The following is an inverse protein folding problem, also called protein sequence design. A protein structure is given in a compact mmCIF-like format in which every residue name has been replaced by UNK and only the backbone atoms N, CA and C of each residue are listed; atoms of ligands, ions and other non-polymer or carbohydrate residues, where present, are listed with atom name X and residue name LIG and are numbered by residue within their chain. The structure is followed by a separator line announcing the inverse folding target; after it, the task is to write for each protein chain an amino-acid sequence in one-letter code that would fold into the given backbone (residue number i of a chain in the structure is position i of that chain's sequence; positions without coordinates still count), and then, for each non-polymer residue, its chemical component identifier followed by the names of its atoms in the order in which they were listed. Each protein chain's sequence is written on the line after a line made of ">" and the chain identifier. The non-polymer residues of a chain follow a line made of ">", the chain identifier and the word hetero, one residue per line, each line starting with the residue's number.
data_IF_032521553976
#
_entry.id   IF_032521553976
#
_cell.length_a   1.000
_cell.length_b   1.000
_cell.length_c   1.000
_cell.angle_alpha   90.00
_cell.angle_beta   90.00
_cell.angle_gamma   90.00
#
_symmetry.space_group_name_H-M   'P 1'
#
loop_
_entity.id
_entity.type
_entity.pdbx_description
1 polymer ?
#
# COMPACT_ATOMS: atom_id res chain seq x y z
N UNK A 1 -3.39 34.33 19.22
CA UNK A 1 -4.02 33.02 20.00
C UNK A 1 -4.79 32.48 19.02
N UNK A 2 -4.24 31.54 17.62
CA UNK A 2 -5.26 31.02 16.73
C UNK A 2 -5.75 29.54 17.58
N UNK A 3 -7.15 30.08 17.80
CA UNK A 3 -8.04 29.35 18.07
C UNK A 3 -8.04 27.78 17.40
N UNK A 4 -7.65 26.57 17.60
CA UNK A 4 -7.79 25.53 16.69
C UNK A 4 -9.25 25.13 16.96
N UNK A 5 -9.33 24.49 14.87
CA UNK A 5 -11.01 24.83 14.54
C UNK A 5 -11.16 23.17 14.69
N UNK A 6 -10.12 22.16 14.87
CA UNK A 6 -10.97 21.30 15.44
C UNK A 6 -10.20 20.59 16.20
N UNK A 7 -10.61 19.90 17.70
CA UNK A 7 -9.56 19.38 18.64
C UNK A 7 -10.29 17.34 18.68
N UNK A 8 -8.93 16.79 18.15
CA UNK A 8 -8.91 15.25 17.53
C UNK A 8 -8.60 13.91 18.87
N UNK A 9 -9.37 13.55 19.59
CA UNK A 9 -9.51 12.90 20.61
C UNK A 9 -8.68 11.54 20.17
N UNK A 10 -7.73 10.61 20.50
CA UNK A 10 -7.05 9.75 20.04
C UNK A 10 -6.33 8.45 21.13
N UNK A 11 -6.38 7.41 21.21
CA UNK A 11 -5.72 6.70 22.31
C UNK A 11 -4.16 6.13 21.68
N UNK A 12 -3.53 6.89 22.90
CA UNK A 12 -1.98 6.79 22.72
C UNK A 12 -1.41 5.45 22.74
N UNK A 13 -2.22 4.88 23.20
CA UNK A 13 -1.36 3.40 23.64
C UNK A 13 -2.10 2.27 21.98
N UNK A 14 -2.01 2.92 21.41
CA UNK A 14 -2.28 2.15 19.77
C UNK A 14 -1.43 2.85 18.79
N UNK A 15 -0.25 2.06 18.29
CA UNK A 15 0.54 2.47 17.96
C UNK A 15 0.07 3.74 16.50
N UNK A 16 -0.45 2.81 15.95
CA UNK A 16 -1.03 2.89 14.34
C UNK A 16 -2.22 4.54 14.59
N UNK A 17 -2.45 4.82 15.72
CA UNK A 17 -3.44 6.10 16.26
C UNK A 17 -2.22 7.08 16.00
N UNK A 18 -1.41 7.20 17.07
CA UNK A 18 0.17 7.87 17.26
C UNK A 18 0.37 8.29 15.84
N UNK A 19 0.72 6.98 15.25
CA UNK A 19 1.78 7.43 13.83
C UNK A 19 0.90 8.50 12.94
N UNK A 20 -1.07 7.98 12.94
CA UNK A 20 -1.82 8.62 12.18
C UNK A 20 -1.57 10.00 12.71
N UNK A 21 -1.73 10.50 13.88
CA UNK A 21 -2.01 11.71 14.56
C UNK A 21 -0.88 12.55 14.45
N UNK A 22 0.26 12.15 14.62
CA UNK A 22 1.84 12.66 13.92
C UNK A 22 1.66 12.93 12.36
N UNK A 23 1.45 12.00 11.54
CA UNK A 23 1.28 12.45 10.00
C UNK A 23 0.27 13.64 9.87
N UNK A 24 -0.65 13.85 10.90
CA UNK A 24 -1.80 14.82 10.58
C UNK A 24 -1.07 16.24 10.86
N UNK A 25 -0.70 16.38 12.41
CA UNK A 25 0.26 16.79 12.51
C UNK A 25 1.37 17.62 11.82
N UNK A 26 2.20 16.93 11.29
CA UNK A 26 2.92 16.88 10.26
C UNK A 26 2.57 17.77 9.28
N UNK A 27 1.55 17.59 8.60
CA UNK A 27 0.77 18.58 7.60
C UNK A 27 0.27 19.27 7.52
N UNK A 28 -0.40 19.39 9.57
CA UNK A 28 -1.07 20.97 9.79
C UNK A 28 0.03 22.08 10.09
N UNK A 29 0.67 22.90 8.61
CA UNK A 29 0.95 24.16 8.83
C UNK A 29 0.63 24.87 9.28
N UNK A 30 -0.45 25.20 9.51
CA UNK A 30 -1.69 26.55 9.92
C UNK A 30 -2.00 25.83 11.30
N UNK A 31 -1.91 24.87 11.89
CA UNK A 31 -1.95 25.02 13.40
C UNK A 31 -3.30 24.63 13.68
N UNK A 32 -4.34 24.47 12.90
CA UNK A 32 -5.81 23.94 12.94
C UNK A 32 -6.49 23.21 13.66
N UNK A 33 -5.64 22.12 14.08
CA UNK A 33 -5.94 20.61 14.57
C UNK A 33 -5.11 21.06 15.92
N UNK A 34 -5.89 20.46 16.60
CA UNK A 34 -5.43 20.22 18.44
C UNK A 34 -5.66 18.72 18.19
N UNK A 35 -4.76 18.04 18.98
CA UNK A 35 -4.93 16.15 19.94
C UNK A 35 -4.33 16.27 21.00
N UNK A 36 -5.64 15.41 21.50
CA UNK A 36 -5.90 14.94 23.03
C UNK A 36 -5.59 13.44 23.08
N UNK A 37 -4.79 13.03 24.08
CA UNK A 37 -4.73 11.55 23.87
C UNK A 37 -6.05 11.63 25.34
N UNK A 38 -6.49 10.64 24.81
CA UNK A 38 -7.45 10.00 25.98
C UNK A 38 -6.58 8.63 26.93
N UNK A 39 -6.21 8.28 26.67
CA UNK A 39 -4.77 7.14 27.51
C UNK A 39 -4.29 7.98 28.00
N UNK A 40 -4.48 8.96 28.37
CA UNK A 40 -3.38 10.23 29.83
C UNK A 40 -4.25 9.74 30.93
N UNK A 41 -2.94 9.34 31.94
CA UNK A 41 -3.07 9.29 33.32
C UNK A 41 -4.13 10.81 33.67
N UNK A 42 -5.28 10.91 33.97
CA UNK A 42 -5.99 12.13 34.47
C UNK A 42 -6.79 12.83 33.01
N UNK A 43 -7.09 11.99 32.16
CA UNK A 43 -8.19 12.54 31.09
C UNK A 43 -9.81 12.21 31.58
N UNK A 44 -10.11 13.19 31.55
CA UNK A 44 -11.46 13.02 32.17
C UNK A 44 -12.23 13.64 30.76
N UNK A 45 -13.22 12.41 30.41
CA UNK A 45 -14.38 12.51 29.55
C UNK A 45 -16.07 13.12 29.92
N UNK A 46 -15.84 13.71 31.15
CA UNK A 46 -16.91 13.93 31.77
C UNK A 46 -17.88 15.28 30.84
N UNK A 47 -16.66 16.46 30.81
CA UNK A 47 -16.77 17.42 29.96
C UNK A 47 -17.09 17.27 28.76
N UNK A 48 -17.43 16.56 28.48
CA UNK A 48 -16.99 16.13 26.41
C UNK A 48 -19.05 15.43 26.15
N UNK A 49 -19.87 14.91 27.28
CA UNK A 49 -20.73 14.20 27.51
C UNK A 49 -20.71 13.44 26.38
N UNK A 50 -19.30 12.47 26.13
CA UNK A 50 -18.88 11.50 25.31
C UNK A 50 -18.34 10.15 26.27
N UNK A 51 -19.02 8.99 26.60
CA UNK A 51 -18.26 7.72 27.42
C UNK A 51 -17.44 7.35 26.96
N UNK A 52 -16.03 7.04 27.75
CA UNK A 52 -15.06 6.68 27.39
C UNK A 52 -14.65 5.38 26.56
N UNK A 53 -15.67 4.40 26.80
CA UNK A 53 -15.97 3.39 26.00
C UNK A 53 -15.90 3.61 24.14
N UNK A 54 -16.90 5.55 24.46
CA UNK A 54 -17.22 5.32 22.98
C UNK A 54 -16.04 5.79 22.23
N UNK A 55 -15.23 6.65 22.92
CA UNK A 55 -13.63 7.54 22.49
C UNK A 55 -12.79 6.32 22.36
N UNK A 56 -12.72 5.32 22.82
CA UNK A 56 -12.10 4.31 22.57
C UNK A 56 -12.61 3.01 21.23
N UNK A 57 -14.35 3.44 21.15
CA UNK A 57 -14.33 2.80 19.59
C UNK A 57 -13.83 3.15 18.63
N UNK A 58 -14.11 4.73 18.36
CA UNK A 58 -13.97 5.55 17.02
C UNK A 58 -13.45 6.39 17.30
N UNK A 59 -12.64 6.80 16.42
CA UNK A 59 -11.91 8.80 16.26
C UNK A 59 -13.34 9.66 16.29
N UNK A 60 -13.13 10.57 17.43
CA UNK A 60 -13.53 11.95 17.95
C UNK A 60 -13.30 12.91 17.19
N UNK A 61 -13.93 13.58 17.10
CA UNK A 61 -13.23 15.17 16.85
C UNK A 61 -14.32 16.18 17.21
N UNK A 62 -14.23 17.14 18.18
CA UNK A 62 -14.56 18.45 18.56
C UNK A 62 -14.45 19.59 17.91
N UNK A 63 -15.64 20.11 17.40
CA UNK A 63 -15.61 21.39 16.31
C UNK A 63 -15.78 22.88 17.61
N UNK A 64 -15.64 23.80 17.29
CA UNK A 64 -15.65 25.34 17.79
C UNK A 64 -16.56 25.82 18.67
N UNK A 65 -17.70 24.74 17.70
CA UNK A 65 -19.14 24.86 18.41
C UNK A 65 -19.79 23.79 19.21
N UNK A 66 -18.63 23.11 19.84
CA UNK A 66 -19.46 22.32 21.02
C UNK A 66 -19.39 20.87 20.18
N UNK A 67 -19.70 20.55 19.00
CA UNK A 67 -19.85 19.55 18.18
C UNK A 67 -19.41 18.42 18.11
N UNK A 68 -19.73 17.42 18.23
CA UNK A 68 -18.61 16.28 18.53
C UNK A 68 -19.08 15.49 16.96
N UNK A 69 -18.07 15.45 16.32
CA UNK A 69 -17.90 14.29 14.72
C UNK A 69 -17.26 12.93 15.64
N UNK A 70 -17.62 12.06 14.84
CA UNK A 70 -17.38 10.42 14.72
C UNK A 70 -17.08 9.78 13.55
N UNK A 71 -16.11 9.01 13.35
CA UNK A 71 -15.76 7.97 12.59
C UNK A 71 -14.78 9.11 11.63
N UNK A 72 -15.51 8.01 10.76
CA UNK A 72 -15.11 9.14 8.99
C UNK A 72 -15.21 10.61 8.98
N UNK A 73 -16.37 11.19 9.92
CA UNK A 73 -16.84 12.67 9.81
C UNK A 73 -15.61 13.60 10.44
N UNK A 74 -14.65 12.91 11.89
CA UNK A 74 -13.35 13.54 12.12
C UNK A 74 -12.45 13.07 11.28
N UNK A 75 -12.16 12.32 10.36
CA UNK A 75 -11.01 12.16 9.10
C UNK A 75 -11.59 13.21 8.10
N UNK A 76 -12.80 13.37 8.07
CA UNK A 76 -13.21 14.02 6.81
C UNK A 76 -13.40 15.62 7.37
N UNK A 77 -13.37 15.79 8.11
CA UNK A 77 -13.30 17.19 9.40
C UNK A 77 -11.65 17.88 9.10
N UNK A 78 -10.85 17.14 9.51
CA UNK A 78 -9.50 17.41 9.64
C UNK A 78 -8.65 17.37 7.88
N UNK A 79 -8.95 16.17 7.16
CA UNK A 79 -8.42 16.56 5.46
C UNK A 79 -8.59 17.51 5.33
N UNK A 80 -10.05 17.93 5.35
CA UNK A 80 -10.82 19.34 5.04
C UNK A 80 -9.78 20.45 4.83
N UNK A 81 -9.56 20.72 6.09
CA UNK A 81 -8.91 21.46 7.16
C UNK A 81 -7.45 21.37 6.46
N UNK A 82 -6.65 20.57 6.34
CA UNK A 82 -5.62 19.62 5.68
C UNK A 82 -5.61 20.27 4.44
N UNK A 83 -6.34 20.99 3.51
CA UNK A 83 -6.54 21.10 2.25
C UNK A 83 -6.59 19.71 1.32
N UNK A 84 -6.61 18.47 1.63
CA UNK A 84 -6.61 17.63 0.74
C UNK A 84 -8.05 17.07 0.19
N UNK A 85 -8.14 18.10 -0.98
CA UNK A 85 -9.94 18.03 -1.57
C UNK A 85 -10.10 16.71 -2.83
N UNK A 86 -8.71 15.93 -3.05
CA UNK A 86 -8.99 14.63 -3.67
C UNK A 86 -9.89 13.67 -2.90
N UNK A 87 -9.25 13.36 -1.64
CA UNK A 87 -9.73 12.31 -0.62
C UNK A 87 -10.72 12.73 -0.06
N UNK A 88 -11.19 14.32 0.03
CA UNK A 88 -12.56 14.24 0.49
C UNK A 88 -13.48 14.48 -0.27
N UNK A 89 -13.45 14.35 -1.36
CA UNK A 89 -14.18 14.81 -3.03
C UNK A 89 -14.64 13.37 -2.97
N UNK A 90 -13.59 12.14 -2.99
CA UNK A 90 -14.51 10.71 -3.14
C UNK A 90 -14.90 10.34 -1.78
N UNK A 91 -14.51 10.82 -0.71
CA UNK A 91 -15.75 10.02 0.35
C UNK A 91 -17.06 11.16 0.37
N UNK A 92 -17.05 11.97 0.24
CA UNK A 92 -18.12 12.36 -0.36
C UNK A 92 -19.72 11.97 -1.17
N UNK A 93 -19.20 11.23 -1.44
CA UNK A 93 -19.87 10.22 -2.50
C UNK A 93 -20.65 9.30 -1.54
N UNK A 94 -22.19 9.39 -1.33
CA UNK A 94 -22.69 8.41 -0.35
C UNK A 94 -22.45 6.91 -0.49
N UNK A 95 -22.29 6.51 -1.67
CA UNK A 95 -21.75 5.21 -1.51
C UNK A 95 -20.22 4.88 -0.89
N UNK A 96 -19.22 5.56 -1.69
CA UNK A 96 -18.33 5.41 -1.01
C UNK A 96 -18.01 5.75 0.32
N UNK A 97 -18.65 6.72 1.13
CA UNK A 97 -18.72 7.27 2.19
C UNK A 97 -19.14 5.99 3.46
N UNK A 98 -20.30 5.29 2.80
CA UNK A 98 -20.80 4.19 3.71
C UNK A 98 -20.01 2.89 3.54
N UNK A 99 -19.42 2.71 2.40
CA UNK A 99 -18.41 1.56 2.38
C UNK A 99 -16.99 2.32 3.37
N UNK A 100 -16.62 2.95 3.01
CA UNK A 100 -15.28 3.40 3.58
C UNK A 100 -16.06 3.46 5.53
N UNK A 101 -17.40 4.34 6.14
CA UNK A 101 -17.46 4.03 7.23
C UNK A 101 -17.65 2.52 7.64
N UNK A 102 -18.10 1.89 6.84
CA UNK A 102 -17.96 0.31 7.69
C UNK A 102 -16.35 -0.48 7.87
N UNK A 103 -15.64 0.41 6.55
CA UNK A 103 -14.33 -0.51 6.93
C UNK A 103 -13.73 0.33 8.23
N UNK A 104 -13.82 1.71 7.90
CA UNK A 104 -13.34 2.15 9.43
C UNK A 104 -13.51 1.72 10.55
N UNK A 105 -15.08 1.38 10.83
CA UNK A 105 -15.14 1.05 12.02
C UNK A 105 -14.87 -0.35 12.13
N UNK A 106 -14.78 -1.50 11.07
CA UNK A 106 -14.22 -2.76 11.65
C UNK A 106 -12.99 -2.43 12.11
N UNK A 107 -11.53 -1.57 11.34
CA UNK A 107 -10.68 -1.21 12.08
C UNK A 107 -10.03 -0.86 12.86
N UNK A 108 -11.13 0.26 13.13
CA UNK A 108 -10.95 0.88 14.62
C UNK A 108 -11.36 -0.27 15.75
N UNK A 109 -12.44 -1.09 15.64
CA UNK A 109 -12.71 -1.80 16.87
C UNK A 109 -11.34 -3.00 16.64
N UNK A 110 -10.70 -3.25 15.56
CA UNK A 110 -9.53 -4.16 15.47
C UNK A 110 -8.34 -3.46 15.42
N UNK A 111 -8.34 -1.91 16.02
CA UNK A 111 -6.84 -1.06 15.73
C UNK A 111 -5.72 -1.84 16.69
N UNK A 112 -6.09 -2.39 17.37
CA UNK A 112 -4.58 -2.80 17.70
C UNK A 112 -4.35 -4.14 17.39
N UNK A 113 -5.40 -5.00 16.73
CA UNK A 113 -4.88 -6.29 15.67
C UNK A 113 -3.97 -5.77 14.63
N UNK A 114 -4.80 -4.79 13.81
CA UNK A 114 -4.38 -3.74 12.53
C UNK A 114 -2.79 -3.37 12.66
N UNK A 115 -2.64 -2.31 14.20
CA UNK A 115 -1.28 -1.62 14.41
C UNK A 115 -0.55 -3.05 14.44
N UNK A 116 -0.20 -4.28 14.94
CA UNK A 116 0.13 -5.00 15.00
C UNK A 116 0.75 -5.66 13.96
N UNK A 117 -0.41 -5.98 13.19
CA UNK A 117 -0.19 -6.85 11.95
C UNK A 117 0.09 -6.06 10.84
N UNK A 118 0.11 -4.68 10.65
CA UNK A 118 0.64 -3.31 9.94
C UNK A 118 2.22 -3.33 10.37
N UNK A 119 2.57 -3.50 11.40
CA UNK A 119 3.85 -3.57 11.93
C UNK A 119 4.12 -2.58 12.55
N UNK A 120 3.34 -1.73 13.13
CA UNK A 120 3.66 -0.34 14.29
C UNK A 120 3.89 -1.21 15.61
N UNK A 121 4.82 -0.60 16.01
CA UNK A 121 5.44 -0.83 17.43
C UNK A 121 5.60 0.07 18.15
N UNK A 122 4.70 0.30 19.41
CA UNK A 122 5.03 0.81 20.56
C UNK A 122 6.59 1.27 20.35
N UNK A 123 6.76 2.72 20.69
CA UNK A 123 7.79 2.59 21.35
C UNK A 123 8.12 2.53 22.65
N UNK A 124 8.60 1.98 23.34
CA UNK A 124 9.12 1.37 24.60
C UNK A 124 10.32 2.87 24.94
N UNK A 125 9.73 3.77 25.60
CA UNK A 125 10.46 4.58 26.36
C UNK A 125 11.18 3.98 27.59
N UNK A 126 12.18 3.59 27.74
CA UNK A 126 12.77 3.44 28.88
C UNK A 126 13.37 4.83 29.65
N UNK A 127 13.07 5.17 30.79
CA UNK A 127 13.17 6.25 31.60
C UNK A 127 13.29 5.47 32.96
N UNK A 128 14.24 5.20 33.92
CA UNK A 128 14.54 5.02 34.33
C UNK A 128 14.34 3.53 34.86
N UNK A 129 14.43 2.57 34.56
CA UNK A 129 13.95 1.44 34.85
C UNK A 129 12.59 0.76 34.63
N UNK A 130 11.49 1.74 34.29
CA UNK A 130 10.34 1.66 34.41
C UNK A 130 9.57 1.53 32.67
N UNK A 131 9.57 0.54 32.19
CA UNK A 131 9.02 -0.15 30.81
C UNK A 131 7.58 0.94 30.93
N UNK A 132 7.59 1.96 30.54
CA UNK A 132 6.00 2.69 30.24
C UNK A 132 5.70 2.69 28.35
N UNK A 133 4.51 2.14 28.80
CA UNK A 133 4.18 2.51 27.31
C UNK A 133 3.40 3.71 26.88
N UNK A 134 4.12 4.90 26.05
CA UNK A 134 3.29 5.87 26.06
C UNK A 134 4.16 7.30 26.72
N UNK A 135 5.32 7.52 26.26
CA UNK A 135 5.91 8.79 27.20
C UNK A 135 6.54 9.45 25.76
N UNK A 136 6.39 10.88 25.63
CA UNK A 136 6.56 11.87 25.00
C UNK A 136 7.39 11.51 23.47
N UNK A 137 6.41 12.08 22.75
CA UNK A 137 6.35 12.00 21.18
C UNK A 137 7.41 13.07 20.87
N UNK A 138 8.21 14.17 21.32
CA UNK A 138 8.83 15.42 21.67
C UNK A 138 10.43 14.57 21.51
N UNK A 139 10.77 13.66 22.72
CA UNK A 139 11.75 13.59 22.80
C UNK A 139 12.49 12.39 21.76
N UNK A 140 11.53 11.17 21.00
CA UNK A 140 11.41 10.60 19.96
C UNK A 140 11.64 11.46 18.56
N UNK A 141 11.55 12.56 18.32
CA UNK A 141 11.82 13.57 17.17
C UNK A 141 13.76 13.31 17.18
N UNK A 142 14.65 13.44 18.17
CA UNK A 142 15.58 14.03 18.56
C UNK A 142 16.93 12.78 18.16
N UNK A 143 16.18 11.66 18.48
CA UNK A 143 17.09 9.98 18.24
C UNK A 143 16.15 9.37 17.17
N UNK A 144 15.90 10.13 15.82
CA UNK A 144 15.47 9.01 14.77
C UNK A 144 16.59 8.51 14.35
N UNK A 145 16.78 7.59 14.30
CA UNK A 145 17.71 6.53 12.87
C UNK A 145 17.10 7.28 11.77
N UNK A 146 18.41 7.96 10.87
CA UNK A 146 18.27 8.70 9.75
C UNK A 146 17.36 7.83 8.99
N UNK A 147 16.12 8.24 8.70
CA UNK A 147 15.17 7.83 7.29
C UNK A 147 15.58 7.09 6.17
N UNK A 148 15.67 5.48 5.89
CA UNK A 148 15.86 4.98 4.71
C UNK A 148 15.06 5.81 3.42
N UNK A 149 15.48 6.93 3.14
CA UNK A 149 14.85 7.48 2.02
C UNK A 149 15.20 6.20 0.47
N UNK A 150 15.95 6.39 0.28
CA UNK A 150 16.63 5.67 -0.81
C UNK A 150 16.34 3.78 -1.07
N UNK A 151 15.84 2.76 0.24
CA UNK A 151 15.19 1.85 0.65
C UNK A 151 13.84 2.21 0.30
N UNK A 152 13.28 3.43 0.86
CA UNK A 152 11.76 3.32 0.80
C UNK A 152 11.34 3.51 -0.50
N UNK A 153 11.93 4.09 -1.14
CA UNK A 153 11.51 4.60 -2.89
C UNK A 153 11.64 3.26 -3.54
N UNK A 154 13.20 2.40 -3.43
CA UNK A 154 13.14 1.22 -4.22
C UNK A 154 12.21 0.11 -3.47
N UNK A 155 11.87 -0.09 -2.48
CA UNK A 155 10.88 -0.60 -1.93
C UNK A 155 9.25 -0.43 -2.72
N UNK A 156 8.98 1.00 -2.38
CA UNK A 156 7.52 1.32 -3.34
C UNK A 156 7.27 1.17 -4.50
N UNK A 157 9.04 1.07 -5.82
CA UNK A 157 9.09 0.86 -6.83
C UNK A 157 8.44 -0.80 -7.07
N UNK A 158 9.18 -1.37 -6.18
CA UNK A 158 8.62 -3.07 -5.86
C UNK A 158 7.04 -3.40 -5.90
N UNK A 159 6.77 -2.36 -5.17
CA UNK A 159 5.37 -2.60 -5.05
C UNK A 159 4.37 -2.02 -5.86
N UNK A 160 4.55 -0.84 -6.78
CA UNK A 160 4.16 -0.32 -8.15
C UNK A 160 4.46 -1.52 -8.76
N UNK A 161 5.62 -1.75 -9.41
CA UNK A 161 6.03 -3.04 -10.39
C UNK A 161 5.34 -4.35 -10.25
N UNK A 162 5.10 -4.90 -8.54
CA UNK A 162 3.70 -5.69 -8.45
C UNK A 162 2.39 -5.07 -8.66
N UNK A 163 1.46 -4.16 -8.58
CA UNK A 163 0.66 -4.12 -8.84
C UNK A 163 0.31 -3.75 -10.65
N UNK A 164 1.34 -3.25 -11.17
CA UNK A 164 1.24 -3.57 -12.62
C UNK A 164 1.06 -4.73 -12.98
N UNK A 165 1.79 -6.13 -12.53
CA UNK A 165 1.82 -6.94 -13.36
C UNK A 165 0.28 -7.50 -13.03
N UNK A 166 0.41 -7.10 -11.81
CA UNK A 166 -1.39 -7.93 -11.08
C UNK A 166 -2.56 -7.06 -11.93
N UNK A 167 -2.80 -5.75 -12.75
CA UNK A 167 -3.24 -5.12 -13.32
C UNK A 167 -3.05 -5.55 -14.73
N UNK A 168 -1.77 -6.12 -15.37
CA UNK A 168 -1.53 -6.43 -16.84
C UNK A 168 -2.62 -7.59 -16.75
N UNK A 169 -2.38 -8.61 -15.51
CA UNK A 169 -3.07 -9.77 -15.62
C UNK A 169 -4.59 -9.87 -15.52
N UNK A 170 -4.96 -8.51 -15.20
CA UNK A 170 -6.50 -8.14 -15.21
C UNK A 170 -7.07 -8.12 -16.44
N UNK A 171 -6.02 -6.96 -16.96
CA UNK A 171 -7.09 -6.62 -18.17
C UNK A 171 -6.61 -7.47 -19.44
N UNK A 172 -5.18 -8.44 -19.52
CA UNK A 172 -5.00 -9.52 -20.52
C UNK A 172 -6.11 -10.37 -20.97
N UNK A 173 -6.75 -10.78 -20.77
CA UNK A 173 -8.07 -11.54 -21.35
C UNK A 173 -9.21 -11.00 -22.39
N UNK A 174 -9.73 -9.41 -21.49
CA UNK A 174 -10.02 -9.00 -22.14
C UNK A 174 -9.65 -7.65 -23.71
N UNK A 175 -8.40 -7.67 -23.85
CA UNK A 175 -7.72 -6.93 -25.16
C UNK A 175 -7.03 -8.34 -25.58
N UNK A 176 -6.69 -9.52 -25.65
CA UNK A 176 -5.50 -10.70 -26.06
C UNK A 176 -6.93 -10.65 -27.78
N UNK A 177 -7.95 -10.58 -27.76
CA UNK A 177 -8.46 -10.53 -29.20
C UNK A 177 -8.58 -8.70 -29.89
N UNK A 178 -7.93 -7.96 -29.29
CA UNK A 178 -8.53 -6.81 -29.88
C UNK A 178 -7.52 -6.53 -31.53
N UNK A 179 -8.02 -5.41 -32.00
CA UNK A 179 -7.49 -5.09 -33.16
C UNK A 179 -6.13 -5.08 -33.25
N UNK A 180 -5.76 -4.00 -32.30
CA UNK A 180 -4.21 -3.76 -32.30
C UNK A 180 -3.13 -4.56 -32.05
N UNK A 181 -3.69 -5.73 -31.58
CA UNK A 181 -2.92 -6.83 -31.80
C UNK A 181 -3.00 -8.05 -32.96
N UNK A 182 -3.57 -7.18 -34.14
CA UNK A 182 -3.66 -8.18 -35.11
C UNK A 182 -2.36 -8.94 -35.68
N UNK A 183 -1.17 -7.82 -35.87
CA UNK A 183 0.07 -7.65 -36.11
C UNK A 183 0.83 -8.40 -35.36
N UNK A 184 0.74 -8.48 -33.99
CA UNK A 184 1.02 -9.87 -33.57
C UNK A 184 0.93 -10.95 -33.53
N UNK A 185 -0.29 -11.37 -33.78
CA UNK A 185 -0.59 -12.54 -33.80
C UNK A 185 -0.32 -13.11 -35.70
N UNK A 186 -0.52 -11.89 -36.14
CA UNK A 186 -0.18 -12.21 -37.51
C UNK A 186 1.72 -12.86 -37.67
N UNK A 187 2.07 -12.28 -36.84
CA UNK A 187 3.51 -12.85 -36.80
C UNK A 187 4.03 -14.33 -36.21
N UNK A 188 2.90 -14.46 -34.98
CA UNK A 188 3.39 -16.16 -34.56
C UNK A 188 2.35 -16.55 -35.68
N UNK A 189 1.49 -16.74 -36.23
CA UNK A 189 0.93 -17.19 -37.75
C UNK A 189 1.66 -17.70 -38.53
N UNK A 190 2.57 -16.33 -39.15
CA UNK A 190 3.67 -16.53 -39.98
C UNK A 190 4.69 -17.27 -39.75
N UNK A 191 5.00 -17.47 -38.25
CA UNK A 191 6.11 -18.72 -38.20
C UNK A 191 5.42 -19.49 -38.08
N UNK A 192 4.30 -20.25 -37.58
CA UNK A 192 3.74 -21.56 -37.77
C UNK A 192 3.53 -22.66 -38.86
N UNK A 193 2.78 -21.19 -40.03
CA UNK A 193 1.81 -21.51 -41.41
C UNK A 193 2.73 -20.97 -42.49
N UNK A 194 3.45 -21.48 -43.00
CA UNK A 194 3.96 -20.70 -44.58
C UNK A 194 2.51 -20.53 -45.85
N UNK A 195 1.94 -20.82 -44.99
CA UNK A 195 0.55 -20.89 -46.13
C UNK A 195 -0.36 -19.85 -45.33
N UNK A 196 -1.98 -19.96 -45.48
CA UNK A 196 -2.67 -19.33 -44.74
C UNK A 196 -3.61 -19.94 -43.21
N UNK A 197 -2.96 -19.31 -42.05
CA UNK A 197 -2.89 -20.10 -40.75
C UNK A 197 -4.46 -21.02 -41.04
N UNK A 198 -4.58 -22.00 -40.30
CA UNK A 198 -5.89 -22.45 -39.88
C UNK A 198 -7.11 -21.46 -39.63
N UNK A 199 -8.50 -21.12 -39.52
CA UNK A 199 -9.12 -20.61 -38.91
C UNK A 199 -9.12 -20.19 -37.26
N UNK A 200 -8.99 -21.63 -36.96
CA UNK A 200 -8.84 -21.73 -35.55
C UNK A 200 -7.30 -21.33 -34.54
N UNK A 201 -6.72 -20.76 -35.34
CA UNK A 201 -5.64 -20.78 -35.19
C UNK A 201 -5.17 -19.06 -34.03
N UNK A 202 -6.27 -18.63 -34.65
CA UNK A 202 -6.07 -17.24 -33.86
C UNK A 202 -6.82 -17.37 -32.41
N UNK A 203 -8.15 -18.20 -32.91
CA UNK A 203 -8.70 -18.48 -31.59
C UNK A 203 -7.95 -18.90 -30.33
N UNK A 204 -7.27 -20.14 -30.52
CA UNK A 204 -6.28 -20.59 -29.96
C UNK A 204 -5.37 -19.24 -29.32
N UNK A 205 -4.82 -18.78 -30.10
CA UNK A 205 -3.79 -17.53 -29.51
C UNK A 205 -4.45 -16.77 -28.87
N UNK A 206 -5.82 -16.48 -29.03
CA UNK A 206 -6.24 -15.57 -28.17
C UNK A 206 -6.82 -16.38 -26.81
N UNK A 207 -7.30 -17.32 -27.01
CA UNK A 207 -7.53 -18.15 -25.31
C UNK A 207 -6.28 -18.44 -24.68
N UNK A 208 -5.08 -18.56 -24.99
CA UNK A 208 -3.41 -19.10 -24.43
C UNK A 208 -3.03 -17.77 -23.51
N UNK A 209 -3.16 -16.78 -24.43
CA UNK A 209 -3.18 -14.74 -23.84
C UNK A 209 -3.86 -14.73 -22.58
N UNK A 210 -5.36 -14.90 -22.85
CA UNK A 210 -6.43 -14.74 -21.99
C UNK A 210 -5.57 -15.57 -20.45
N UNK A 211 -5.48 -16.96 -20.90
CA UNK A 211 -4.97 -18.01 -19.61
C UNK A 211 -3.63 -17.31 -18.92
N UNK A 212 -2.87 -17.06 -19.71
CA UNK A 212 -2.05 -16.36 -19.50
C UNK A 212 -2.17 -15.11 -18.22
N UNK A 213 -2.85 -14.39 -18.67
CA UNK A 213 -3.80 -13.25 -17.36
C UNK A 213 -3.88 -13.95 -16.21
N UNK A 214 -4.27 -14.90 -16.11
CA UNK A 214 -4.65 -15.96 -14.94
C UNK A 214 -3.36 -16.05 -14.23
N UNK A 215 -2.12 -16.74 -14.96
CA UNK A 215 -0.69 -17.21 -14.60
C UNK A 215 -0.27 -15.42 -14.13
N UNK A 216 -0.26 -14.93 -14.64
CA UNK A 216 0.39 -13.27 -14.15
C UNK A 216 -0.22 -12.99 -13.10
N UNK A 217 -1.34 -13.31 -12.89
CA UNK A 217 -2.15 -12.45 -11.36
C UNK A 217 -1.44 -13.34 -10.59
N UNK A 218 -1.92 -14.35 -10.58
CA UNK A 218 -1.31 -15.68 -9.30
C UNK A 218 0.49 -14.95 -8.63
N UNK A 219 1.35 -14.65 -9.80
CA UNK A 219 2.71 -14.57 -9.76
C UNK A 219 2.50 -13.15 -9.56
N UNK A 220 1.76 -12.24 -9.31
CA UNK A 220 1.50 -10.70 -9.20
C UNK A 220 1.64 -10.96 -7.25
N UNK A 221 0.31 -11.58 -7.30
CA UNK A 221 -0.26 -12.17 -5.42
C UNK A 221 1.44 -12.31 -4.81
N UNK A 222 2.00 -13.62 -5.42
CA UNK A 222 2.92 -13.69 -4.70
C UNK A 222 4.29 -12.90 -4.35
N UNK A 223 4.40 -12.08 -5.47
CA UNK A 223 5.55 -11.11 -5.39
C UNK A 223 4.88 -10.37 -4.56
N UNK A 224 3.40 -9.76 -4.41
CA UNK A 224 3.05 -8.64 -3.62
C UNK A 224 3.59 -9.38 -1.77
N UNK A 225 3.02 -10.54 -1.86
CA UNK A 225 3.34 -10.84 -0.50
C UNK A 225 4.59 -11.02 -0.23
N UNK A 226 6.21 -11.16 -1.30
CA UNK A 226 6.95 -11.48 -0.92
C UNK A 226 7.26 -10.21 -0.70
N UNK A 227 7.01 -9.06 -1.15
CA UNK A 227 7.47 -7.42 -1.72
C UNK A 227 7.05 -6.99 -0.14
N UNK A 228 6.21 -7.29 0.43
CA UNK A 228 5.63 -7.19 1.98
C UNK A 228 6.56 -7.72 2.96
N UNK A 229 6.58 -9.07 2.94
CA UNK A 229 7.40 -9.64 3.76
C UNK A 229 9.17 -8.85 3.79
N UNK A 230 9.25 -8.82 2.72
CA UNK A 230 11.26 -8.16 2.30
C UNK A 230 11.14 -6.95 3.27
N UNK A 231 9.81 -6.05 2.67
CA UNK A 231 9.77 -4.59 3.59
C UNK A 231 9.28 -5.06 5.22
N UNK A 232 9.04 -5.68 5.81
CA UNK A 232 8.68 -6.36 6.78
C UNK A 232 9.69 -6.77 7.76
N UNK A 233 10.37 -7.67 7.21
CA UNK A 233 11.53 -8.83 7.78
C UNK A 233 12.80 -8.30 7.33
N UNK A 234 12.97 -7.29 6.56
CA UNK A 234 14.35 -6.77 6.17
C UNK A 234 15.19 -8.09 6.04
N UNK A 235 14.84 -8.90 5.16
CA UNK A 235 15.91 -10.42 4.94
C UNK A 235 15.98 -10.55 3.79
N UNK A 236 17.52 -10.82 3.38
CA UNK A 236 18.04 -10.73 2.26
C UNK A 236 17.11 -11.91 1.39
N UNK A 237 16.67 -12.87 2.34
CA UNK A 237 16.35 -14.45 1.48
C UNK A 237 15.23 -13.89 0.86
N UNK A 238 14.23 -13.13 1.39
CA UNK A 238 12.95 -12.71 0.53
C UNK A 238 13.10 -12.37 -0.51
N UNK A 239 14.07 -11.39 -0.78
CA UNK A 239 14.40 -10.35 -2.20
C UNK A 239 15.04 -11.66 -2.97
N UNK A 240 16.14 -12.59 -2.43
CA UNK A 240 16.41 -13.60 -2.96
C UNK A 240 14.95 -14.25 -3.68
N UNK A 241 14.49 -14.81 -3.26
CA UNK A 241 13.24 -15.34 -3.72
C UNK A 241 12.68 -15.13 -4.51
N UNK A 242 11.99 -13.40 -4.86
CA UNK A 242 11.91 -12.66 -5.87
C UNK A 242 13.09 -12.99 -7.38
N UNK A 243 14.55 -12.42 -7.29
CA UNK A 243 15.37 -12.93 -7.93
C UNK A 243 15.47 -13.89 -8.76
N UNK A 244 15.57 -14.83 -7.49
CA UNK A 244 15.00 -16.73 -8.22
C UNK A 244 14.12 -16.69 -9.13
N UNK A 245 12.91 -16.48 -8.73
CA UNK A 245 12.38 -16.80 -9.62
C UNK A 245 12.01 -16.12 -11.28
N UNK A 246 12.56 -14.59 -11.29
CA UNK A 246 12.82 -14.36 -12.49
C UNK A 246 14.00 -14.70 -13.10
N UNK A 247 15.02 -15.26 -13.03
CA UNK A 247 16.42 -15.63 -13.13
C UNK A 247 15.54 -17.49 -13.70
N UNK A 248 14.99 -18.29 -13.18
CA UNK A 248 14.13 -19.27 -13.72
C UNK A 248 13.78 -19.08 -14.89
N UNK A 249 12.44 -18.14 -14.63
CA UNK A 249 11.00 -17.66 -15.73
C UNK A 249 11.93 -16.97 -16.98
N UNK A 250 12.59 -16.10 -16.86
CA UNK A 250 12.68 -15.14 -18.06
C UNK A 250 13.69 -15.75 -18.95
N UNK A 251 15.09 -16.57 -18.74
CA UNK A 251 15.57 -17.27 -19.47
C UNK A 251 14.89 -18.29 -21.00
N UNK A 252 14.39 -18.95 -19.61
CA UNK A 252 12.97 -20.15 -20.56
C UNK A 252 12.26 -19.22 -21.21
N UNK A 253 11.69 -17.88 -21.32
CA UNK A 253 10.56 -17.39 -22.10
C UNK A 253 10.97 -16.72 -23.40
N UNK A 254 11.80 -15.99 -23.21
CA UNK A 254 12.62 -15.34 -23.81
C UNK A 254 13.94 -16.21 -24.99
N UNK A 255 13.89 -17.18 -24.37
CA UNK A 255 14.63 -18.47 -25.84
C UNK A 255 13.70 -18.83 -26.40
N UNK A 256 12.11 -19.32 -25.99
CA UNK A 256 11.29 -20.27 -26.72
C UNK A 256 11.05 -18.70 -27.78
N UNK A 257 10.82 -17.73 -27.30
CA UNK A 257 10.37 -16.63 -27.96
C UNK A 257 11.00 -16.35 -29.00
N UNK A 258 12.31 -16.64 -28.70
CA UNK A 258 13.69 -16.33 -29.24
C UNK A 258 13.33 -17.28 -30.78
N UNK A 259 13.75 -18.35 -30.55
CA UNK A 259 13.34 -19.55 -31.61
C UNK A 259 12.04 -19.36 -32.36
N UNK A 260 11.23 -18.82 -31.81
CA UNK A 260 9.33 -18.23 -32.69
C UNK A 260 9.42 -17.21 -33.53
N UNK A 261 10.96 -16.56 -32.99
CA UNK A 261 11.21 -15.25 -33.86
C UNK A 261 10.22 -14.04 -33.74
N UNK A 262 9.71 -14.28 -32.28
CA UNK A 262 8.61 -13.50 -31.38
C UNK A 262 9.49 -12.21 -30.78
N UNK A 263 10.28 -11.61 -31.37
CA UNK A 263 10.98 -10.28 -30.62
C UNK A 263 10.13 -9.65 -29.72
N UNK A 264 8.96 -9.63 -30.33
CA UNK A 264 7.72 -8.74 -29.38
C UNK A 264 8.50 -8.87 -27.65
N UNK A 265 8.14 -10.61 -27.45
CA UNK A 265 8.30 -10.97 -25.54
C UNK A 265 9.80 -10.57 -25.92
N UNK A 266 10.66 -11.15 -25.98
CA UNK A 266 12.37 -10.53 -25.49
C UNK A 266 12.22 -9.38 -24.85
N UNK A 267 11.32 -8.60 -26.12
CA UNK A 267 11.68 -7.27 -25.79
C UNK A 267 11.09 -7.08 -24.25
N UNK A 268 9.81 -7.09 -23.65
CA UNK A 268 8.96 -7.09 -23.06
C UNK A 268 9.84 -7.57 -21.83
N UNK A 269 10.07 -8.91 -21.78
CA UNK A 269 11.29 -9.39 -21.17
C UNK A 269 11.91 -8.54 -20.21
N UNK A 270 13.05 -8.18 -21.08
CA UNK A 270 14.52 -7.19 -21.22
C UNK A 270 13.62 -5.90 -20.21
N UNK A 271 12.47 -5.50 -20.53
CA UNK A 271 12.28 -4.16 -19.95
C UNK A 271 11.87 -4.50 -18.32
N UNK A 272 11.05 -6.21 -18.18
CA UNK A 272 10.50 -6.23 -17.11
C UNK A 272 11.76 -6.25 -16.23
N UNK A 273 13.06 -7.20 -16.42
CA UNK A 273 14.25 -7.53 -16.01
C UNK A 273 14.72 -6.24 -15.77
N UNK A 274 15.37 -5.53 -16.21
CA UNK A 274 15.74 -3.78 -16.17
C UNK A 274 14.53 -3.73 -15.36
N UNK A 275 13.35 -3.51 -15.10
CA UNK A 275 12.77 -2.59 -14.04
C UNK A 275 12.71 -3.72 -12.27
N UNK A 276 12.94 -4.77 -12.54
CA UNK A 276 13.22 -5.40 -11.10
C UNK A 276 14.39 -5.97 -11.08
N UNK A 277 15.44 -6.36 -11.84
CA UNK A 277 16.63 -6.94 -11.16
C UNK A 277 17.40 -5.73 -10.52
N UNK A 278 17.58 -4.95 -11.28
CA UNK A 278 18.09 -3.67 -10.42
C UNK A 278 17.95 -3.44 -9.02
N UNK A 279 16.76 -2.59 -8.34
CA UNK A 279 15.71 -2.14 -7.41
C UNK A 279 16.22 -3.83 -6.56
N UNK A 280 16.29 -5.22 -6.58
CA UNK A 280 15.80 -6.23 -5.89
C UNK A 280 17.70 -6.60 -5.69
N UNK A 281 18.10 -6.68 -7.07
CA UNK A 281 19.34 -7.06 -5.99
C UNK A 281 20.53 -5.66 -5.00
N UNK A 282 19.79 -4.40 -5.43
CA UNK A 282 20.00 -3.79 -4.31
C UNK A 282 19.42 -3.79 -2.98
N UNK A 283 18.27 -4.05 -2.98
CA UNK A 283 17.53 -4.93 -1.64
C UNK A 283 18.20 -5.53 -1.18
N UNK A 284 19.22 -6.62 -2.09
CA UNK A 284 19.52 -8.09 -1.78
C UNK A 284 20.56 -7.70 -0.54
N UNK A 285 21.41 -6.68 -1.13
CA UNK A 285 23.08 -6.31 -1.36
C UNK A 285 22.58 -5.56 0.34
N UNK A 286 21.51 -4.73 0.68
CA UNK A 286 21.52 -3.75 1.79
C UNK A 286 21.17 -4.43 2.54
N UNK A 287 19.80 -5.20 2.63
CA UNK A 287 19.25 -5.93 3.89
C UNK A 287 19.43 -7.45 3.83
N UNK A 288 21.77 -7.03 4.34
CA UNK A 288 22.69 -8.12 4.98
C UNK A 288 23.06 -7.39 6.57
N UNK A 289 21.51 -8.32 7.14
CA UNK A 289 21.42 -8.02 8.73
C UNK A 289 21.49 -9.61 9.03
#
# INVERSE_FOLDING_TARGET
>A
MNANELVLYFDGRCPLCVAEIRRLGEHDVRHRLAFVDIAEPGFDPVPLDVDLPALNRELHARLPDGRMLTGIDSILAAHTLLGRRGLVRLLRVPAMRAVFASLYRRLAGNRQAVSRWLGYRAEACCEGGTCSIGRNAESAAANRPPQDIPRRIVVRWMYAAAIVHLLVGVVLPWIAGASWLDAYHRGIERHFWSAAAPGAARAQQVWWMSLLGATVQCAAVWMLALVHLGNRLRKREVWGWLLAGLLIWAPQDMLLSWQAQVWGHVVIDVVALVAMVPPLVWLWRRDTA
#
